data_IF_108875421204
#
_entry.id   IF_108875421204
#
_cell.length_a   1.000
_cell.length_b   1.000
_cell.length_c   1.000
_cell.angle_alpha   90.00
_cell.angle_beta   90.00
_cell.angle_gamma   90.00
#
_symmetry.space_group_name_H-M   'P 1'
#
loop_
_entity.id
_entity.type
_entity.pdbx_description
1 polymer ?
#
# COMPACT_ATOMS: atom_id res chain seq x y z
N UNK A 1 -43.78 7.25 14.05
CA UNK A 1 -42.74 7.62 13.65
C UNK A 1 -41.94 8.80 13.59
N UNK A 2 -40.55 8.76 14.18
CA UNK A 2 -40.09 10.40 14.37
C UNK A 2 -39.85 11.10 12.95
N UNK A 3 -40.15 12.44 12.80
CA UNK A 3 -39.74 13.16 11.47
C UNK A 3 -38.06 13.36 11.34
N UNK A 4 -37.33 13.25 10.48
CA UNK A 4 -35.66 13.74 10.63
C UNK A 4 -35.90 14.99 11.07
N UNK A 5 -34.17 14.94 11.39
CA UNK A 5 -34.08 16.46 11.66
C UNK A 5 -34.67 17.73 10.72
N UNK A 6 -33.94 17.51 9.96
CA UNK A 6 -33.70 18.73 8.92
C UNK A 6 -35.19 19.02 8.47
N UNK A 7 -36.61 17.96 8.31
CA UNK A 7 -38.25 17.96 8.46
C UNK A 7 -38.40 19.11 9.65
N UNK A 8 -38.23 18.13 10.88
CA UNK A 8 -38.37 19.04 12.15
C UNK A 8 -37.70 20.83 12.38
N UNK A 9 -36.98 21.14 11.55
CA UNK A 9 -36.16 22.55 11.62
C UNK A 9 -37.20 23.60 10.47
N UNK A 10 -38.03 22.71 9.43
CA UNK A 10 -38.81 23.17 8.63
C UNK A 10 -40.09 23.64 9.47
N UNK A 11 -40.38 22.87 10.49
CA UNK A 11 -41.69 22.86 10.92
C UNK A 11 -41.66 24.29 12.22
N UNK A 12 -40.55 24.98 12.57
CA UNK A 12 -40.38 26.69 13.25
C UNK A 12 -40.57 27.85 12.52
N UNK A 13 -41.99 27.76 13.03
CA UNK A 13 -42.33 29.32 13.34
C UNK A 13 -41.28 30.36 13.78
N UNK A 14 -40.95 31.10 13.14
CA UNK A 14 -39.93 32.27 13.48
C UNK A 14 -40.78 33.91 14.57
N UNK A 15 -41.74 33.58 13.28
CA UNK A 15 -42.68 35.02 13.83
C UNK A 15 -44.09 34.54 14.48
N UNK A 16 -43.80 33.15 14.87
CA UNK A 16 -45.43 32.84 15.41
C UNK A 16 -45.41 33.62 17.17
N UNK A 17 -46.68 33.82 17.30
CA UNK A 17 -47.24 35.15 18.34
C UNK A 17 -47.78 34.19 19.80
N UNK A 18 -47.80 33.14 19.59
CA UNK A 18 -48.23 32.11 20.45
C UNK A 18 -47.21 31.19 21.32
N UNK A 19 -46.62 30.52 20.51
CA UNK A 19 -45.37 29.80 20.90
C UNK A 19 -43.94 30.19 20.68
N UNK A 20 -43.02 30.44 21.87
CA UNK A 20 -41.95 31.21 21.80
C UNK A 20 -40.75 29.71 20.52
N UNK A 21 -40.07 30.59 20.37
CA UNK A 21 -38.88 29.36 20.06
C UNK A 21 -38.16 28.49 20.45
N UNK A 22 -38.45 29.21 21.99
CA UNK A 22 -37.63 27.96 23.09
C UNK A 22 -38.79 26.70 23.08
N UNK A 23 -39.83 27.21 22.97
CA UNK A 23 -41.21 25.85 23.29
C UNK A 23 -41.23 25.19 21.64
N UNK A 24 -40.99 25.81 20.85
CA UNK A 24 -40.84 25.25 19.54
C UNK A 24 -39.89 24.36 19.35
N UNK A 25 -38.80 24.47 20.14
CA UNK A 25 -37.79 23.76 20.51
C UNK A 25 -37.73 22.38 20.76
N UNK A 26 -38.31 22.82 21.88
CA UNK A 26 -38.54 21.32 22.71
C UNK A 26 -39.39 20.77 22.30
N UNK A 27 -40.59 21.55 22.06
CA UNK A 27 -41.89 20.19 21.36
C UNK A 27 -41.24 19.59 20.03
N UNK A 28 -40.69 20.31 19.20
CA UNK A 28 -39.79 19.44 18.07
C UNK A 28 -38.30 18.70 18.20
N UNK A 29 -37.91 18.26 19.90
CA UNK A 29 -36.88 17.77 19.84
C UNK A 29 -35.75 18.65 19.71
N UNK A 30 -35.48 19.48 19.29
CA UNK A 30 -34.33 20.29 18.67
C UNK A 30 -33.65 21.05 19.49
N UNK A 31 -32.32 20.95 19.41
CA UNK A 31 -31.16 22.12 20.36
C UNK A 31 -31.66 23.50 19.75
N UNK A 32 -31.52 24.09 20.99
CA UNK A 32 -31.71 25.43 20.71
C UNK A 32 -30.46 25.86 19.95
N UNK A 33 -29.42 25.64 19.70
CA UNK A 33 -28.39 26.20 18.69
C UNK A 33 -28.42 26.17 17.15
N UNK A 34 -28.98 24.76 17.36
CA UNK A 34 -29.78 24.22 15.91
C UNK A 34 -30.88 25.33 15.05
N UNK A 35 -31.82 26.30 15.83
CA UNK A 35 -32.28 27.42 15.50
C UNK A 35 -31.29 28.52 15.09
N UNK A 36 -30.59 28.64 15.32
CA UNK A 36 -29.53 29.83 15.03
C UNK A 36 -28.67 29.53 14.42
N UNK A 37 -27.97 28.41 14.52
CA UNK A 37 -27.18 28.13 12.91
C UNK A 37 -27.09 28.71 11.30
N UNK A 38 -26.45 29.25 10.97
CA UNK A 38 -26.59 29.37 9.93
C UNK A 38 -25.22 28.99 9.34
N UNK A 39 -25.51 28.53 8.15
CA UNK A 39 -24.08 27.89 7.31
C UNK A 39 -23.41 28.57 6.91
N UNK A 40 -21.98 28.07 7.17
CA UNK A 40 -20.95 29.38 7.09
C UNK A 40 -20.56 28.88 5.37
N UNK A 41 -20.34 29.58 4.38
CA UNK A 41 -20.34 29.44 2.76
C UNK A 41 -18.86 29.17 3.13
N UNK A 42 -18.38 28.05 2.37
CA UNK A 42 -16.52 27.99 2.26
C UNK A 42 -16.31 28.78 1.90
N UNK A 43 -14.89 28.96 2.50
CA UNK A 43 -13.93 29.88 1.80
C UNK A 43 -13.54 29.70 0.40
N UNK A 44 -12.65 30.79 -0.05
CA UNK A 44 -12.57 30.55 -1.45
C UNK A 44 -11.33 29.12 -1.90
N UNK A 45 -10.32 29.46 -0.48
CA UNK A 45 -9.19 28.32 -0.41
C UNK A 45 -10.03 27.16 0.12
N UNK A 46 -11.32 26.89 0.71
CA UNK A 46 -11.50 25.46 0.65
C UNK A 46 -11.82 24.48 -0.18
N UNK A 47 -13.11 25.87 -1.42
CA UNK A 47 -13.25 25.17 -2.77
C UNK A 47 -12.07 24.68 -3.49
N UNK A 48 -11.18 25.88 -3.77
CA UNK A 48 -9.52 25.49 -4.72
C UNK A 48 -9.42 24.14 -3.84
N UNK A 49 -9.45 23.55 -2.75
CA UNK A 49 -8.94 22.28 -1.90
C UNK A 49 -9.69 21.30 -2.54
N UNK A 50 -11.03 21.91 -2.33
CA UNK A 50 -11.76 20.53 -2.41
C UNK A 50 -11.88 20.04 -3.87
N UNK A 51 -11.58 20.91 -4.88
CA UNK A 51 -11.05 20.64 -6.09
C UNK A 51 -9.86 19.75 -6.79
N UNK A 52 -8.69 20.60 -5.87
CA UNK A 52 -7.71 20.04 -5.83
C UNK A 52 -7.77 18.35 -5.53
N UNK A 53 -8.59 18.34 -4.79
CA UNK A 53 -8.70 16.60 -3.80
C UNK A 53 -9.75 16.07 -4.91
N UNK A 54 -10.15 16.40 -5.39
CA UNK A 54 -11.00 15.91 -6.84
C UNK A 54 -10.59 15.66 -7.89
N UNK A 55 -10.06 16.24 -8.51
CA UNK A 55 -8.41 16.31 -9.45
C UNK A 55 -7.62 15.19 -8.95
N UNK A 56 -7.44 14.93 -7.82
CA UNK A 56 -6.40 13.88 -7.66
C UNK A 56 -7.49 12.46 -7.29
N UNK A 57 -8.62 12.79 -7.07
CA UNK A 57 -9.52 11.54 -6.88
C UNK A 57 -10.01 10.95 -8.11
N UNK A 58 -10.25 11.92 -9.50
CA UNK A 58 -10.42 11.47 -10.65
C UNK A 58 -9.58 10.50 -11.11
N UNK A 59 -7.97 11.20 -11.28
CA UNK A 59 -7.11 10.26 -11.54
C UNK A 59 -6.76 9.41 -10.94
N UNK A 60 -6.75 9.20 -9.78
CA UNK A 60 -6.50 8.27 -8.68
C UNK A 60 -7.94 7.80 -7.99
N UNK A 61 -8.55 7.02 -8.39
CA UNK A 61 -10.23 6.85 -7.10
C UNK A 61 -9.77 5.87 -6.42
N UNK A 62 -8.76 5.20 -6.60
CA UNK A 62 -8.42 4.01 -5.38
C UNK A 62 -7.65 4.52 -4.43
N UNK A 63 -7.35 6.12 -4.17
CA UNK A 63 -6.89 6.96 -3.06
C UNK A 63 -7.75 7.61 -1.71
N UNK A 64 -7.81 6.63 -0.50
CA UNK A 64 -7.90 7.63 0.27
C UNK A 64 -7.55 8.28 1.01
N UNK A 65 -8.16 9.45 1.93
CA UNK A 65 -7.48 10.31 2.59
C UNK A 65 -5.76 9.98 3.00
N UNK A 66 -5.33 9.32 3.40
CA UNK A 66 -4.12 9.47 3.83
C UNK A 66 -3.56 9.57 2.44
N UNK A 67 -3.59 8.74 1.19
CA UNK A 67 -2.65 9.37 -0.32
C UNK A 67 -2.93 10.36 -0.30
N UNK A 68 -4.25 11.10 -0.49
CA UNK A 68 -4.63 12.55 -1.08
C UNK A 68 -4.02 13.36 0.13
N UNK A 69 -3.86 13.51 0.98
CA UNK A 69 -3.23 14.36 2.61
C UNK A 69 -1.84 14.23 1.67
N UNK A 70 -0.92 13.04 1.53
CA UNK A 70 0.46 12.97 0.72
C UNK A 70 1.09 13.46 -0.55
N UNK A 71 -0.32 13.22 -1.11
CA UNK A 71 0.13 14.26 -2.56
C UNK A 71 -0.21 15.66 -2.49
N UNK A 72 -1.21 15.84 -1.65
CA UNK A 72 -1.31 17.61 -1.45
C UNK A 72 -0.28 18.35 -0.37
N UNK A 73 0.55 17.46 -0.03
CA UNK A 73 1.65 18.13 0.73
C UNK A 73 3.06 17.80 0.08
N UNK A 74 3.10 16.85 -1.18
CA UNK A 74 4.43 17.04 -1.87
C UNK A 74 4.09 17.94 -3.05
N UNK A 75 2.33 18.52 -2.88
CA UNK A 75 2.43 19.96 -3.91
C UNK A 75 2.41 21.16 -3.22
N UNK A 76 3.24 21.32 -1.85
CA UNK A 76 3.78 22.67 -0.76
C UNK A 76 2.25 22.92 0.15
N UNK A 77 0.80 21.86 -0.27
CA UNK A 77 -0.21 22.34 0.33
C UNK A 77 0.22 21.85 2.04
N UNK A 78 -0.15 22.74 3.43
CA UNK A 78 0.09 22.51 4.47
C UNK A 78 -1.25 21.81 4.84
N UNK A 79 -2.10 20.86 5.12
CA UNK A 79 -2.91 19.76 4.87
C UNK A 79 -2.64 18.79 6.26
N UNK A 80 -3.66 18.56 7.08
CA UNK A 80 -4.13 17.15 7.75
C UNK A 80 -5.08 16.26 7.81
N UNK A 81 -4.67 15.05 7.51
CA UNK A 81 -5.59 13.93 7.21
C UNK A 81 -6.70 14.17 7.53
N UNK A 82 -7.23 14.12 8.75
CA UNK A 82 -8.54 14.93 9.57
C UNK A 82 -9.43 15.63 8.37
N UNK A 83 -8.61 16.55 7.71
CA UNK A 83 -9.27 17.91 7.26
C UNK A 83 -9.65 17.18 5.81
N UNK A 84 -8.89 16.31 5.27
CA UNK A 84 -8.77 15.55 3.77
C UNK A 84 -9.74 14.66 3.82
N UNK A 85 -10.19 13.81 4.78
CA UNK A 85 -11.46 12.56 5.22
C UNK A 85 -12.31 13.76 5.34
N UNK A 86 -12.60 14.98 6.19
CA UNK A 86 -13.46 15.90 6.12
C UNK A 86 -14.14 16.00 4.68
N UNK A 87 -13.47 16.71 4.11
CA UNK A 87 -13.70 16.51 2.45
C UNK A 87 -14.17 16.59 1.91
N UNK A 88 -13.32 15.32 1.40
CA UNK A 88 -13.64 13.75 0.59
C UNK A 88 -15.58 13.67 1.10
N UNK A 89 -15.88 13.20 2.52
CA UNK A 89 -17.29 12.90 3.28
C UNK A 89 -17.79 14.23 2.68
N UNK A 90 -17.87 15.36 2.62
CA UNK A 90 -18.55 16.54 2.40
C UNK A 90 -19.11 16.44 0.75
N UNK A 91 -17.72 15.93 0.06
CA UNK A 91 -18.03 15.92 -1.61
C UNK A 91 -18.49 14.47 -2.01
N UNK A 92 -19.50 13.60 -1.07
CA UNK A 92 -19.37 11.90 -1.02
C UNK A 92 -18.51 10.95 -2.04
N UNK A 93 -17.23 11.21 -2.13
CA UNK A 93 -15.97 10.53 -2.45
C UNK A 93 -15.39 10.02 -1.44
N UNK A 94 -15.08 8.67 -1.78
CA UNK A 94 -14.25 7.49 -1.22
C UNK A 94 -13.76 6.74 -1.68
N UNK A 95 -12.55 6.55 -1.54
CA UNK A 95 -11.28 5.49 -1.81
C UNK A 95 -11.57 3.90 -2.76
N UNK A 96 -11.76 3.57 -3.81
CA UNK A 96 -12.70 2.36 -3.74
C UNK A 96 -11.61 1.43 -2.99
N UNK A 97 -12.31 0.28 -2.72
CA UNK A 97 -11.64 -0.86 -1.81
C UNK A 97 -12.02 -2.12 -2.07
N UNK A 98 -11.51 -3.30 -1.54
CA UNK A 98 -11.69 -4.66 -2.21
C UNK A 98 -12.93 -5.35 -0.60
N UNK A 99 -13.61 -6.15 -1.66
CA UNK A 99 -14.19 -7.09 -1.02
C UNK A 99 -13.25 -8.72 -0.46
N UNK A 100 -14.12 -9.80 -0.18
CA UNK A 100 -13.31 -10.75 0.48
C UNK A 100 -12.59 -12.26 -0.84
N UNK A 101 -11.90 -13.49 -0.51
CA UNK A 101 -11.25 -13.70 -1.61
C UNK A 101 -11.43 -15.19 -1.21
N UNK A 102 -12.00 -16.37 -2.32
CA UNK A 102 -12.40 -17.31 -2.21
C UNK A 102 -11.47 -18.53 -3.40
N UNK A 103 -9.93 -19.07 -2.99
CA UNK A 103 -9.44 -20.32 -3.99
C UNK A 103 -8.69 -21.22 -3.14
N UNK A 104 -8.95 -22.32 -3.22
CA UNK A 104 -8.35 -23.99 -3.07
C UNK A 104 -7.10 -24.54 -3.68
N UNK A 105 -6.46 -24.82 -2.81
CA UNK A 105 -4.85 -25.67 -3.04
C UNK A 105 -5.02 -26.85 -3.69
N UNK A 106 -3.97 -27.69 -4.42
CA UNK A 106 -3.54 -28.96 -4.66
C UNK A 106 -2.58 -29.82 -4.13
N UNK A 107 -2.18 -31.75 -3.94
CA UNK A 107 -1.54 -31.88 -2.50
C UNK A 107 -0.17 -32.54 -3.15
N UNK A 108 0.23 -32.93 -4.21
CA UNK A 108 0.72 -33.82 -4.90
C UNK A 108 2.58 -33.55 -4.98
N UNK A 109 3.42 -32.14 -4.47
CA UNK A 109 4.63 -32.29 -4.86
C UNK A 109 5.43 -31.86 -4.05
N UNK A 110 6.93 -32.15 -4.22
CA UNK A 110 8.26 -32.02 -3.81
C UNK A 110 8.08 -30.40 -2.85
N UNK A 111 7.95 -30.41 -1.73
CA UNK A 111 8.51 -29.33 -0.89
C UNK A 111 9.61 -28.66 -0.45
N UNK A 112 10.08 -27.70 -0.44
CA UNK A 112 10.93 -27.11 -0.21
C UNK A 112 10.57 -26.37 1.47
N UNK A 113 11.78 -26.18 2.89
CA UNK A 113 11.11 -25.36 3.95
C UNK A 113 11.20 -24.53 3.68
N UNK A 114 10.26 -23.67 4.41
CA UNK A 114 9.68 -22.63 4.92
C UNK A 114 10.63 -21.87 5.88
N UNK A 115 11.72 -21.00 5.29
CA UNK A 115 12.98 -20.08 5.68
C UNK A 115 12.97 -18.86 6.14
N UNK A 116 11.21 -18.20 6.35
CA UNK A 116 11.29 -17.12 6.74
C UNK A 116 10.81 -16.81 8.15
N UNK A 117 10.16 -17.84 8.74
CA UNK A 117 10.09 -18.00 9.99
C UNK A 117 10.94 -16.99 10.84
N UNK A 118 10.16 -16.00 11.82
CA UNK A 118 10.73 -15.35 12.58
C UNK A 118 12.31 -14.36 11.69
N UNK A 119 12.48 -14.50 10.38
CA UNK A 119 13.48 -13.53 9.69
C UNK A 119 12.91 -12.13 9.87
N UNK A 120 13.86 -11.55 9.98
CA UNK A 120 13.52 -10.03 10.29
C UNK A 120 14.27 -9.43 8.51
N UNK A 121 13.52 -9.23 7.66
CA UNK A 121 14.07 -8.66 6.52
C UNK A 121 14.72 -7.01 6.69
N UNK A 122 15.91 -6.63 6.14
CA UNK A 122 16.35 -5.34 6.39
C UNK A 122 16.96 -4.72 5.44
N UNK A 123 16.92 -5.27 4.17
CA UNK A 123 17.97 -4.95 3.36
C UNK A 123 16.75 -5.39 2.09
N UNK A 124 16.94 -4.40 0.82
CA UNK A 124 16.94 -4.90 -0.84
C UNK A 124 17.57 -6.41 -0.51
N UNK A 125 17.16 -7.43 -2.04
CA UNK A 125 17.21 -8.40 -2.22
C UNK A 125 18.01 -9.57 -1.34
N UNK A 126 17.18 -9.46 0.14
CA UNK A 126 17.12 -10.26 1.28
C UNK A 126 16.71 -11.19 0.90
N UNK A 127 15.14 -10.99 0.16
CA UNK A 127 14.16 -12.34 0.15
C UNK A 127 13.29 -11.19 -1.27
N UNK A 128 13.10 -12.38 -2.00
CA UNK A 128 11.85 -12.05 -3.19
C UNK A 128 10.78 -13.01 -3.28
N UNK A 129 9.86 -12.51 -3.60
CA UNK A 129 8.46 -13.34 -3.60
C UNK A 129 8.20 -13.47 -5.17
N UNK A 130 7.76 -14.46 -5.69
CA UNK A 130 7.11 -14.99 -6.80
C UNK A 130 5.68 -15.88 -6.71
N UNK A 131 4.78 -15.36 -7.72
CA UNK A 131 3.37 -15.56 -7.65
C UNK A 131 2.85 -15.44 -8.72
N UNK A 132 1.77 -16.22 -9.30
CA UNK A 132 0.93 -15.66 -10.61
C UNK A 132 -0.74 -15.58 -10.11
N UNK A 133 -0.91 -14.90 -10.76
CA UNK A 133 -2.61 -14.28 -10.67
C UNK A 133 -3.06 -13.70 -11.75
N UNK A 134 -4.45 -14.04 -11.68
CA UNK A 134 -5.68 -13.62 -13.07
C UNK A 134 -5.68 -12.32 -13.16
N UNK A 135 -5.55 -12.24 -14.69
CA UNK A 135 -6.44 -10.72 -15.47
C UNK A 135 -6.98 -11.37 -16.04
N UNK A 136 -8.81 -10.18 -15.49
CA UNK A 136 -9.78 -10.55 -16.21
C UNK A 136 -9.99 -9.94 -17.65
N UNK A 137 -10.39 -10.22 -18.65
CA UNK A 137 -10.27 -9.56 -20.05
C UNK A 137 -11.87 -9.66 -20.06
N UNK A 138 -12.61 -8.69 -21.17
CA UNK A 138 -14.07 -8.56 -21.07
C UNK A 138 -14.47 -10.45 -21.73
N UNK A 139 -13.53 -10.81 -22.65
CA UNK A 139 -14.06 -11.95 -23.13
C UNK A 139 -12.32 -13.04 -22.54
N UNK A 140 -12.73 -14.02 -21.65
CA UNK A 140 -11.61 -14.56 -21.04
C UNK A 140 -10.53 -14.40 -20.19
N UNK A 141 -9.28 -14.45 -19.89
CA UNK A 141 -8.10 -14.26 -18.77
C UNK A 141 -7.11 -14.21 -19.48
N UNK A 142 -6.41 -13.68 -18.90
CA UNK A 142 -4.33 -13.55 -18.56
C UNK A 142 -4.14 -14.23 -17.28
N UNK A 143 -2.93 -14.48 -17.73
CA UNK A 143 -1.46 -14.83 -16.15
C UNK A 143 -0.87 -14.00 -16.14
N UNK A 144 -0.74 -13.03 -15.06
CA UNK A 144 0.35 -12.39 -14.69
C UNK A 144 1.00 -12.78 -13.87
N UNK A 145 2.41 -13.25 -14.19
CA UNK A 145 3.14 -13.18 -12.71
C UNK A 145 4.39 -12.23 -12.75
N UNK A 146 4.63 -12.34 -11.23
CA UNK A 146 5.56 -11.21 -10.95
C UNK A 146 6.45 -11.07 -9.78
N UNK A 147 7.51 -11.37 -10.23
CA UNK A 147 8.54 -11.15 -8.85
C UNK A 147 8.96 -10.13 -8.54
N UNK A 148 8.59 -10.08 -6.71
CA UNK A 148 9.14 -8.75 -5.93
C UNK A 148 10.04 -8.79 -5.06
N UNK A 149 10.68 -7.88 -4.67
CA UNK A 149 11.74 -7.67 -3.31
C UNK A 149 10.74 -7.32 -2.28
N UNK A 150 10.87 -7.79 -1.37
CA UNK A 150 9.58 -8.15 -0.05
C UNK A 150 10.20 -7.12 1.17
N UNK A 151 11.42 -6.37 0.95
CA UNK A 151 11.78 -5.06 1.74
C UNK A 151 11.62 -4.32 0.89
N UNK A 152 11.89 -3.43 -0.40
CA UNK A 152 11.07 -2.42 -1.16
C UNK A 152 9.85 -2.39 -1.49
N UNK A 153 9.12 -3.78 -1.46
CA UNK A 153 8.03 -3.55 -2.34
C UNK A 153 8.61 -3.49 -4.17
N UNK A 154 9.90 -3.33 -4.18
CA UNK A 154 9.63 -3.31 -5.31
C UNK A 154 9.82 -4.29 -6.48
N UNK A 155 8.89 -4.11 -7.76
CA UNK A 155 8.41 -5.34 -8.79
C UNK A 155 9.16 -5.55 -9.60
N UNK A 156 10.59 -6.72 -9.43
CA UNK A 156 11.42 -6.75 -10.08
C UNK A 156 11.39 -6.87 -11.61
N UNK A 157 10.27 -7.65 -11.99
CA UNK A 157 9.59 -8.78 -13.18
C UNK A 157 8.49 -8.60 -13.28
N UNK A 158 8.05 -9.08 -14.22
CA UNK A 158 6.65 -9.02 -14.39
C UNK A 158 6.56 -9.72 -16.00
N UNK A 159 5.61 -10.57 -16.09
CA UNK A 159 5.16 -11.24 -17.28
C UNK A 159 3.70 -11.36 -17.46
N UNK A 160 2.92 -11.33 -18.82
CA UNK A 160 1.70 -11.57 -19.29
C UNK A 160 1.36 -12.53 -20.10
N UNK A 161 0.83 -13.60 -20.22
CA UNK A 161 0.21 -14.56 -20.97
C UNK A 161 -1.30 -15.01 -21.16
N UNK A 162 -1.47 -15.11 -21.99
CA UNK A 162 -2.84 -16.15 -22.26
C UNK A 162 -2.94 -17.23 -22.05
N UNK A 163 -1.65 -18.08 -22.02
CA UNK A 163 -1.32 -19.50 -21.37
C UNK A 163 -1.08 -19.46 -19.57
N UNK A 164 -1.09 -20.86 -19.24
CA UNK A 164 -0.58 -20.79 -17.98
C UNK A 164 0.53 -21.78 -17.98
N UNK A 165 1.52 -21.75 -18.83
CA UNK A 165 2.48 -22.43 -19.06
C UNK A 165 3.90 -21.94 -18.95
N UNK A 166 4.83 -22.69 -18.82
CA UNK A 166 6.24 -22.48 -17.69
C UNK A 166 6.90 -21.70 -18.35
N UNK A 167 6.74 -21.37 -19.83
CA UNK A 167 7.77 -21.00 -20.21
C UNK A 167 7.94 -19.22 -19.98
N UNK A 168 6.37 -18.77 -19.52
CA UNK A 168 6.39 -17.25 -19.35
C UNK A 168 6.85 -16.89 -17.82
N UNK A 169 6.68 -17.64 -16.41
CA UNK A 169 7.17 -17.92 -15.41
C UNK A 169 8.43 -17.91 -15.57
N UNK A 170 8.88 -18.68 -16.31
CA UNK A 170 10.37 -18.65 -16.69
C UNK A 170 11.37 -17.23 -16.89
N UNK A 171 11.04 -16.78 -18.11
CA UNK A 171 11.27 -15.56 -18.92
C UNK A 171 11.14 -14.33 -17.45
N UNK A 172 10.41 -14.23 -16.37
CA UNK A 172 9.98 -13.69 -15.35
C UNK A 172 11.10 -14.11 -14.20
N UNK A 173 11.49 -14.56 -14.21
CA UNK A 173 12.66 -15.32 -12.71
C UNK A 173 13.73 -14.81 -13.47
N UNK A 174 14.30 -15.01 -14.66
CA UNK A 174 15.55 -14.81 -16.08
C UNK A 174 15.61 -13.58 -15.78
N UNK A 175 14.59 -12.63 -16.57
CA UNK A 175 14.53 -11.41 -16.30
C UNK A 175 14.59 -11.05 -14.72
N UNK A 176 14.07 -11.21 -13.53
CA UNK A 176 14.64 -10.67 -12.27
C UNK A 176 15.97 -10.86 -11.77
N UNK A 177 16.29 -12.29 -12.33
CA UNK A 177 18.34 -13.00 -11.90
C UNK A 177 18.91 -11.92 -12.74
N UNK A 178 18.74 -11.79 -14.05
CA UNK A 178 19.46 -10.99 -14.77
C UNK A 178 19.66 -9.21 -14.09
N UNK A 179 18.95 -8.79 -12.95
CA UNK A 179 19.43 -7.70 -12.25
C UNK A 179 20.22 -7.80 -11.25
N UNK A 180 19.62 -8.82 -10.62
CA UNK A 180 20.19 -9.13 -9.33
C UNK A 180 19.94 -10.13 -8.99
N UNK A 181 21.07 -10.79 -7.69
CA UNK A 181 20.30 -11.88 -6.90
C UNK A 181 19.75 -12.15 -5.59
N UNK A 182 18.40 -12.66 -5.05
CA UNK A 182 18.43 -12.90 -3.77
C UNK A 182 18.88 -13.90 -2.90
N UNK A 183 19.35 -13.37 -1.45
CA UNK A 183 19.84 -14.64 -0.48
C UNK A 183 18.31 -15.87 -0.58
N UNK A 184 17.27 -15.11 -0.18
CA UNK A 184 15.75 -15.89 -0.40
C UNK A 184 15.16 -15.68 -1.60
N UNK A 185 14.80 -17.08 -1.97
CA UNK A 185 13.13 -16.85 -3.16
C UNK A 185 12.40 -17.90 -2.80
N UNK A 186 11.27 -17.02 -2.15
CA UNK A 186 10.05 -18.02 -1.85
C UNK A 186 8.82 -17.78 -2.72
N UNK A 187 8.23 -18.75 -2.53
CA UNK A 187 6.98 -19.08 -3.77
C UNK A 187 6.23 -19.67 -3.06
N UNK A 188 4.67 -20.21 -3.26
CA UNK A 188 4.23 -21.16 -3.18
C UNK A 188 4.84 -22.43 -3.59
N UNK A 189 3.24 -23.41 -3.30
CA UNK A 189 3.82 -24.69 -3.52
C UNK A 189 2.79 -25.30 -4.89
N UNK A 190 2.83 -24.53 -5.92
CA UNK A 190 1.81 -24.34 -7.03
C UNK A 190 2.72 -25.42 -8.29
N UNK A 191 2.12 -25.93 -9.19
CA UNK A 191 2.72 -26.77 -10.02
C UNK A 191 3.67 -25.96 -11.11
N UNK A 192 3.85 -24.99 -11.13
CA UNK A 192 5.08 -23.85 -11.66
C UNK A 192 5.94 -24.16 -11.26
N UNK A 193 5.58 -23.84 -9.70
CA UNK A 193 7.08 -23.36 -8.56
C UNK A 193 7.79 -25.03 -8.34
N UNK A 194 6.98 -26.32 -8.33
CA UNK A 194 7.58 -27.13 -8.14
C UNK A 194 8.13 -28.08 -9.12
N UNK A 195 8.30 -27.34 -10.28
CA UNK A 195 8.61 -28.37 -11.45
C UNK A 195 10.23 -27.89 -11.35
N UNK A 196 11.01 -29.37 -11.81
CA UNK A 196 12.36 -29.11 -12.24
C UNK A 196 12.93 -27.90 -12.75
N UNK A 197 12.45 -28.02 -13.77
CA UNK A 197 12.94 -26.55 -15.06
C UNK A 197 13.12 -25.46 -14.24
N UNK A 198 12.24 -25.17 -13.25
CA UNK A 198 12.12 -23.59 -12.02
C UNK A 198 13.32 -23.85 -11.31
N UNK A 199 13.49 -24.96 -10.26
CA UNK A 199 14.14 -25.39 -9.22
C UNK A 199 15.55 -25.16 -9.93
N UNK A 200 15.78 -26.28 -11.30
CA UNK A 200 17.31 -25.89 -11.78
C UNK A 200 17.57 -24.48 -11.98
N UNK A 201 17.05 -23.61 -12.65
CA UNK A 201 17.22 -22.19 -12.39
C UNK A 201 17.97 -21.62 -11.56
N UNK A 202 16.53 -21.72 -10.20
CA UNK A 202 17.19 -20.79 -9.29
C UNK A 202 18.90 -21.86 -8.57
N UNK A 203 18.66 -22.94 -8.52
CA UNK A 203 19.62 -23.60 -7.86
C UNK A 203 21.23 -23.26 -8.38
N UNK A 204 21.03 -23.08 -9.74
CA UNK A 204 21.78 -22.67 -11.10
C UNK A 204 22.34 -20.89 -10.07
N UNK A 205 21.42 -20.35 -10.10
CA UNK A 205 21.71 -19.18 -9.74
C UNK A 205 21.98 -19.22 -7.81
N UNK A 206 22.26 -19.89 -7.55
CA UNK A 206 22.62 -20.62 -6.05
C UNK A 206 21.95 -19.41 -4.85
N UNK A 207 20.64 -19.34 -5.35
CA UNK A 207 19.87 -18.96 -4.45
C UNK A 207 18.83 -19.61 -3.71
N UNK A 208 18.91 -19.61 -2.00
CA UNK A 208 17.88 -20.26 -1.09
C UNK A 208 16.56 -20.83 -1.71
N UNK A 209 15.62 -21.65 -1.69
CA UNK A 209 14.89 -21.94 -1.88
C UNK A 209 13.55 -22.11 -1.09
N UNK A 210 12.77 -21.22 -0.96
CA UNK A 210 11.95 -21.45 0.46
C UNK A 210 10.59 -21.38 0.00
N UNK A 211 9.68 -22.19 0.38
CA UNK A 211 8.09 -22.53 0.18
C UNK A 211 7.23 -22.19 1.16
N UNK A 212 6.32 -21.76 0.77
CA UNK A 212 5.41 -21.39 2.16
C UNK A 212 4.82 -22.71 2.86
N UNK A 213 4.21 -22.75 3.85
CA UNK A 213 3.83 -23.64 4.47
C UNK A 213 2.40 -24.07 4.27
N UNK A 214 2.03 -25.01 4.11
CA UNK A 214 0.60 -25.63 3.98
C UNK A 214 -0.48 -24.80 5.05
N UNK A 215 -1.26 -24.11 4.49
CA UNK A 215 -2.53 -23.80 4.82
C UNK A 215 -2.02 -22.29 6.18
N UNK A 216 -1.22 -22.10 5.47
CA UNK A 216 -0.54 -20.52 6.50
C UNK A 216 -0.54 -19.38 5.22
N UNK A 217 -1.76 -18.80 5.04
CA UNK A 217 -1.78 -17.83 4.13
C UNK A 217 -1.14 -16.52 4.71
N UNK A 218 -0.26 -16.08 6.08
CA UNK A 218 0.50 -15.21 6.43
C UNK A 218 1.98 -15.03 5.26
N UNK A 219 2.45 -16.46 4.89
CA UNK A 219 3.71 -16.76 4.61
C UNK A 219 4.17 -16.28 3.21
N UNK A 220 3.24 -15.53 2.82
CA UNK A 220 3.22 -15.06 1.08
C UNK A 220 2.40 -14.15 0.83
N UNK A 221 2.20 -12.95 2.12
CA UNK A 221 1.31 -11.71 2.76
C UNK A 221 1.81 -10.77 1.92
N UNK A 222 2.89 -9.84 1.17
CA UNK A 222 3.46 -9.61 0.76
C UNK A 222 3.31 -9.61 -0.62
N UNK A 223 3.49 -10.92 -1.54
CA UNK A 223 3.35 -11.33 -2.77
C UNK A 223 1.02 -10.65 -2.84
N UNK A 224 0.74 -11.75 -2.05
CA UNK A 224 -0.69 -11.26 -2.31
C UNK A 224 -1.21 -9.52 -2.18
N UNK A 225 -0.17 -9.24 -1.54
CA UNK A 225 -0.90 -7.72 -1.48
C UNK A 225 -0.44 -6.93 -2.63
N UNK A 226 0.74 -7.55 -3.34
CA UNK A 226 0.75 -6.61 -5.06
C UNK A 226 -0.60 -7.15 -5.95
N UNK A 227 -1.09 -8.30 -5.47
CA UNK A 227 -1.55 -8.64 -6.34
C UNK A 227 -3.56 -7.62 -6.14
N UNK A 228 -3.67 -7.82 -5.16
CA UNK A 228 -4.74 -6.93 -4.44
C UNK A 228 -4.45 -5.59 -4.76
N UNK A 229 -3.06 -5.02 -4.63
CA UNK A 229 -3.27 -3.68 -5.34
C UNK A 229 -3.44 -3.49 -6.66
N UNK A 230 -2.62 -4.39 -7.20
CA UNK A 230 -3.00 -3.99 -9.03
C UNK A 230 -4.51 -4.15 -9.29
N UNK A 231 -5.19 -5.61 -8.56
CA UNK A 231 -6.23 -5.62 -8.93
C UNK A 231 -7.23 -4.79 -8.47
N UNK A 232 -6.92 -4.44 -7.40
CA UNK A 232 -8.26 -2.76 -7.25
C UNK A 232 -7.73 -1.74 -7.81
N UNK A 233 -6.47 -1.52 -8.31
CA UNK A 233 -6.10 -0.03 -8.30
C UNK A 233 -5.85 -0.08 -10.19
N UNK A 234 -6.02 -0.91 -10.67
CA UNK A 234 -5.91 -1.08 -12.22
C UNK A 234 -6.61 -1.90 -13.11
N UNK A 235 -7.09 -3.73 -12.59
CA UNK A 235 -7.72 -4.30 -13.27
C UNK A 235 -9.17 -4.12 -13.16
N UNK A 236 -10.06 -4.12 -12.13
CA UNK A 236 -10.97 -3.66 -11.80
C UNK A 236 -11.53 -2.42 -12.10
N UNK A 237 -11.03 -1.32 -12.44
CA UNK A 237 -11.07 0.14 -13.03
C UNK A 237 -11.35 -0.51 -14.32
N UNK A 238 -10.69 -1.39 -15.03
CA UNK A 238 -10.36 -1.34 -16.57
C UNK A 238 -11.04 -2.77 -17.34
N UNK A 239 -11.87 -2.37 -18.31
CA UNK A 239 -12.74 -3.62 -19.14
C UNK A 239 -11.85 -4.24 -20.29
N UNK A 240 -10.36 -4.47 -19.95
CA UNK A 240 -9.61 -4.92 -21.19
C UNK A 240 -10.42 -5.28 -22.24
N UNK A 241 -10.21 -5.09 -23.16
CA UNK A 241 -10.93 -5.56 -24.94
C UNK A 241 -9.95 -6.54 -25.68
N UNK A 242 -8.95 -6.52 -25.18
CA UNK A 242 -7.70 -7.13 -25.70
C UNK A 242 -6.58 -7.71 -25.03
N UNK A 243 -5.38 -8.48 -24.92
CA UNK A 243 -4.73 -9.11 -24.62
C UNK A 243 -3.12 -7.89 -24.45
N UNK A 244 -3.67 -7.05 -26.25
CA UNK A 244 -3.04 -6.05 -26.39
C UNK A 244 -2.91 -4.66 -25.12
N UNK A 245 -4.23 -4.35 -25.00
CA UNK A 245 -4.62 -3.49 -24.23
C UNK A 245 -4.16 -3.72 -22.83
N UNK A 246 -4.74 -4.53 -22.19
CA UNK A 246 -3.73 -4.98 -21.06
C UNK A 246 -2.41 -4.92 -20.73
N UNK A 247 -1.42 -5.65 -21.30
CA UNK A 247 -0.14 -5.42 -21.28
C UNK A 247 0.04 -3.70 -21.16
N UNK A 248 -0.18 -3.09 -22.77
CA UNK A 248 0.07 -1.92 -22.51
C UNK A 248 -0.54 -0.84 -20.92
N UNK A 249 -1.80 -1.10 -20.34
CA UNK A 249 -2.16 -0.50 -19.26
C UNK A 249 -1.52 -1.07 -18.03
N UNK A 250 -0.85 -2.35 -17.88
CA UNK A 250 -0.60 -2.86 -16.90
C UNK A 250 0.93 -2.34 -16.68
N UNK A 251 1.59 -2.27 -18.02
CA UNK A 251 3.00 -1.58 -18.12
C UNK A 251 2.92 -0.17 -17.71
N UNK A 252 1.74 -0.07 -17.94
CA UNK A 252 1.81 1.88 -17.02
C UNK A 252 1.62 1.89 -15.71
N UNK A 253 0.70 1.40 -15.29
CA UNK A 253 0.27 1.00 -13.98
C UNK A 253 1.66 0.33 -12.98
N UNK A 254 2.49 -1.01 -13.68
CA UNK A 254 3.20 -1.18 -12.68
C UNK A 254 4.60 -0.27 -13.08
N UNK A 255 4.49 0.75 -13.73
CA UNK A 255 6.23 1.65 -13.61
C UNK A 255 5.43 2.74 -12.94
N UNK A 256 3.80 2.94 -12.74
CA UNK A 256 3.66 4.07 -11.73
C UNK A 256 3.95 3.54 -10.16
N UNK A 257 3.46 2.00 -10.01
CA UNK A 257 3.33 1.25 -9.07
C UNK A 257 4.69 1.26 -8.18
N UNK A 258 5.91 1.23 -9.34
CA UNK A 258 7.37 0.95 -8.05
C UNK A 258 7.89 2.69 -8.41
N UNK A 259 7.38 3.92 -9.78
CA UNK A 259 8.13 5.08 -9.40
C UNK A 259 7.46 5.79 -8.61
N UNK A 260 6.61 6.01 -8.37
CA UNK A 260 5.53 7.33 -8.41
C UNK A 260 4.75 7.21 -7.15
N UNK A 261 3.83 5.56 -6.95
CA UNK A 261 3.16 5.58 -6.00
C UNK A 261 3.50 5.29 -4.28
N UNK A 262 2.96 6.23 -3.76
CA UNK A 262 3.40 6.13 -2.50
C UNK A 262 2.84 5.02 -1.58
N UNK A 263 3.85 4.22 -0.72
CA UNK A 263 3.19 2.92 0.00
C UNK A 263 3.37 3.29 1.31
N UNK A 264 2.13 3.05 2.37
CA UNK A 264 1.83 3.73 3.24
C UNK A 264 2.83 3.06 4.79
N UNK A 265 3.12 1.37 4.04
CA UNK A 265 4.28 0.66 4.52
C UNK A 265 5.39 0.96 4.78
N UNK A 266 6.11 1.55 3.86
CA UNK A 266 7.54 1.99 3.52
C UNK A 266 7.69 3.67 3.54
N UNK A 267 6.74 4.30 4.86
CA UNK A 267 6.78 5.69 5.32
C UNK A 267 6.21 6.51 4.06
N UNK A 268 5.52 6.02 2.94
CA UNK A 268 5.17 6.99 1.93
C UNK A 268 6.00 6.46 0.46
N UNK A 269 7.25 6.13 0.54
CA UNK A 269 8.11 5.84 -0.08
C UNK A 269 8.03 5.39 -1.19
N UNK A 270 8.18 5.57 -2.34
CA UNK A 270 7.96 4.67 -3.57
C UNK A 270 8.82 3.42 -3.16
N UNK A 271 8.49 2.49 -4.37
CA UNK A 271 9.16 0.57 -4.17
C UNK A 271 10.47 1.12 -4.56
N UNK A 272 10.85 2.00 -5.55
CA UNK A 272 12.03 2.11 -6.82
C UNK A 272 12.94 3.09 -5.79
N UNK A 273 12.49 4.41 -4.50
CA UNK A 273 13.40 4.99 -3.78
C UNK A 273 14.05 4.18 -2.71
N UNK A 274 13.22 3.31 -2.35
CA UNK A 274 13.76 1.83 -1.14
C UNK A 274 14.51 1.20 -2.11
N UNK A 275 14.69 0.44 -3.03
CA UNK A 275 15.42 -0.44 -3.72
C UNK A 275 16.69 0.33 -4.16
N UNK A 276 17.05 0.93 -4.67
CA UNK A 276 17.74 1.95 -5.04
C UNK A 276 18.91 2.93 -4.35
N UNK A 277 18.05 2.92 -2.93
CA UNK A 277 18.89 2.87 -1.98
C UNK A 277 20.06 2.88 -1.62
N UNK A 278 20.94 3.29 -1.86
CA UNK A 278 22.33 3.15 -1.32
C UNK A 278 22.69 3.05 -0.13
N UNK A 279 22.57 1.36 0.74
CA UNK A 279 22.52 1.81 2.03
C UNK A 279 24.34 2.37 2.45
N UNK A 280 23.99 3.76 3.14
CA UNK A 280 25.14 4.40 3.68
C UNK A 280 25.18 3.62 4.55
N UNK A 281 26.59 2.93 4.55
CA UNK A 281 26.91 2.63 5.71
C UNK A 281 27.45 3.17 7.03
N UNK A 282 26.80 3.88 7.96
CA UNK A 282 27.27 4.57 8.66
C UNK A 282 28.18 3.94 9.36
N UNK A 283 29.30 4.05 9.08
CA UNK A 283 30.29 4.05 9.28
C UNK A 283 29.91 5.02 11.04
N UNK A 284 30.38 4.09 12.16
CA UNK A 284 30.52 4.73 13.43
C UNK A 284 31.49 5.09 13.60
N UNK A 285 31.61 6.44 13.87
CA UNK A 285 33.34 7.13 14.08
C UNK A 285 33.67 6.53 15.51
N UNK A 286 34.91 5.55 15.12
CA UNK A 286 35.11 4.95 16.13
C UNK A 286 36.14 6.07 16.88
N UNK A 287 35.30 6.88 18.26
CA UNK A 287 35.93 7.12 18.73
C UNK A 287 37.12 6.75 19.49
N UNK A 288 38.63 7.39 19.30
CA UNK A 288 39.49 6.91 20.15
C UNK A 288 39.60 7.39 21.36
N UNK A 289 38.99 6.28 22.07
CA UNK A 289 39.17 6.29 23.79
C UNK A 289 40.69 6.71 24.20
N UNK A 290 41.47 8.66 24.16
CA UNK A 290 42.63 8.11 24.31
C UNK A 290 42.93 8.10 26.00
N UNK A 291 43.59 6.94 26.59
CA UNK A 291 44.10 6.66 27.88
C UNK A 291 45.02 7.62 28.52
N UNK A 292 43.34 8.89 28.98
CA UNK A 292 44.51 9.74 29.42
C UNK A 292 45.36 9.25 31.17
N UNK A 293 46.83 9.49 31.38
CA UNK A 293 47.68 9.43 32.31
C UNK A 293 46.97 9.59 33.88
N UNK A 294 47.34 8.62 34.14
CA UNK A 294 47.38 8.97 35.81
C UNK A 294 48.56 10.01 35.86
N UNK A 295 48.65 10.98 36.75
CA UNK A 295 48.92 11.68 37.72
C UNK A 295 48.42 11.44 39.11
N UNK A 296 49.65 10.96 39.53
CA UNK A 296 50.19 10.60 41.40
C UNK A 296 50.32 11.84 41.36
N UNK A 297 49.33 12.81 42.44
CA UNK A 297 50.00 13.65 43.52
C UNK A 297 49.97 13.16 44.63
N UNK A 298 51.00 12.80 44.95
CA UNK A 298 51.39 13.09 46.49
C UNK A 298 51.17 13.82 47.57
N UNK A 299 50.15 13.92 48.52
CA UNK A 299 50.94 14.45 49.96
C UNK A 299 50.36 16.08 50.32
N UNK A 300 49.45 16.02 51.53
CA UNK A 300 50.00 17.12 52.81
C UNK A 300 48.75 17.30 53.42
N UNK A 301 48.94 16.23 54.31
CA UNK A 301 48.05 16.88 56.22
C UNK A 301 48.17 18.17 56.43
N UNK A 302 46.66 18.31 56.65
CA UNK A 302 46.89 18.79 58.14
C UNK A 302 45.33 18.87 58.60
N UNK A 303 45.56 18.71 59.94
CA UNK A 303 44.69 19.13 60.96
C UNK A 303 43.84 20.09 60.72
N UNK A 304 42.55 19.87 61.05
CA UNK A 304 41.72 20.27 62.54
C UNK A 304 40.04 20.12 62.33
#
# INVERSE_FOLDING_TARGET
MSLPRGERLKLVEREDRELSLVVQADLLTLSRSSLYYQAVTPSPEEVRLKHRIDEIYTEYPFYGSRRICVQLRREGLAINRKAVQRHMREMGIEGITPGPNLSRRNLAHRIYPYLLRGLQIKRPNQVWGIDITYIRLTAGWLYLVGVIDWYSRYLLSWELDASLEMPFVLRAVESALGQARPEIWNSDQGSHFTSEVYLDLLREAEVQISMDGKGRALDNIITERLWRTIKYEEVYLNDYASPKEARQKLTKYLSFYNHQRPHQSLNYRTPAELYFEKSVEKELPTSKIKKGETRTLNGASFLS
#
